data_IF_013355165059
#
_entry.id   IF_013355165059
#
_cell.length_a   1.000
_cell.length_b   1.000
_cell.length_c   1.000
_cell.angle_alpha   90.00
_cell.angle_beta   90.00
_cell.angle_gamma   90.00
#
_symmetry.space_group_name_H-M   'P 1'
#
loop_
_entity.id
_entity.type
_entity.pdbx_description
1 polymer ?
#
# COMPACT_ATOMS: atom_id res chain seq x y z
N UNK A 1 -0.75 -6.78 -15.26
CA UNK A 1 -0.71 -5.81 -15.07
C UNK A 1 -3.11 -6.00 -14.78
N UNK A 2 -2.74 -5.46 -13.53
CA UNK A 2 -4.31 -5.26 -13.23
C UNK A 2 -4.75 -3.85 -14.17
N UNK A 3 -5.54 -4.46 -15.24
CA UNK A 3 -5.86 -3.43 -16.42
C UNK A 3 -6.81 -2.59 -15.15
N UNK A 4 -6.09 -1.44 -15.17
CA UNK A 4 -6.66 -0.28 -14.47
C UNK A 4 -8.20 -0.09 -14.56
N UNK A 5 -9.31 -0.57 -13.80
CA UNK A 5 -10.46 -0.67 -14.45
C UNK A 5 -10.63 0.89 -15.26
N UNK A 6 -11.67 0.70 -16.23
CA UNK A 6 -12.26 1.67 -17.04
C UNK A 6 -12.18 3.66 -15.85
N UNK A 7 -12.70 3.26 -14.53
CA UNK A 7 -12.43 4.03 -13.93
C UNK A 7 -11.08 4.63 -13.35
N UNK A 8 -10.50 3.65 -13.29
CA UNK A 8 -9.16 4.74 -13.15
C UNK A 8 -8.37 5.12 -14.01
N UNK A 9 -8.70 4.43 -15.60
CA UNK A 9 -8.36 5.27 -16.73
C UNK A 9 -9.39 6.78 -16.99
N UNK A 10 -10.51 6.43 -16.28
CA UNK A 10 -11.01 7.47 -16.44
C UNK A 10 -10.18 9.17 -16.01
N UNK A 11 -10.15 8.59 -14.65
CA UNK A 11 -9.34 10.09 -13.54
C UNK A 11 -8.23 10.27 -13.87
N UNK A 12 -6.95 9.01 -14.89
CA UNK A 12 -6.15 9.46 -15.72
C UNK A 12 -6.52 9.96 -17.08
N UNK A 13 -7.58 9.66 -17.47
CA UNK A 13 -7.89 10.43 -18.84
C UNK A 13 -8.36 11.68 -18.73
N UNK A 14 -9.02 11.64 -17.39
CA UNK A 14 -9.41 13.75 -17.61
C UNK A 14 -8.58 14.38 -17.30
N UNK A 15 -7.78 14.13 -16.12
CA UNK A 15 -6.20 14.71 -15.99
C UNK A 15 -5.49 15.27 -17.45
N UNK A 16 -5.25 14.42 -18.40
CA UNK A 16 -4.58 14.21 -19.59
C UNK A 16 -5.01 15.59 -21.07
N UNK A 17 -6.38 15.81 -20.62
CA UNK A 17 -7.25 16.34 -21.20
C UNK A 17 -6.55 18.07 -21.19
N UNK A 18 -6.02 18.39 -19.63
CA UNK A 18 -5.71 19.63 -19.29
C UNK A 18 -4.08 20.06 -19.57
N UNK A 19 -2.97 19.01 -19.68
CA UNK A 19 -1.82 19.03 -19.95
C UNK A 19 -1.47 19.80 -20.91
N UNK A 20 -2.45 20.06 -21.77
CA UNK A 20 -2.42 20.52 -23.40
C UNK A 20 -2.68 21.84 -23.34
N UNK A 21 -3.12 22.44 -22.15
CA UNK A 21 -3.61 23.82 -21.68
C UNK A 21 -2.56 24.21 -21.15
N UNK A 22 -1.61 23.66 -20.75
CA UNK A 22 -0.83 24.17 -19.47
C UNK A 22 0.39 25.85 -19.62
N UNK A 23 -0.29 26.31 -20.67
CA UNK A 23 1.27 27.48 -20.92
C UNK A 23 0.71 28.94 -20.13
N UNK A 24 0.24 29.08 -19.14
CA UNK A 24 -0.38 30.05 -17.92
C UNK A 24 -0.12 29.53 -16.87
N UNK A 25 0.25 30.21 -15.68
CA UNK A 25 0.53 30.41 -14.10
C UNK A 25 -1.20 29.43 -13.72
N UNK A 26 -2.19 30.02 -14.15
CA UNK A 26 -3.25 29.24 -13.95
C UNK A 26 -3.68 28.55 -14.02
N UNK A 27 -3.42 27.99 -15.31
CA UNK A 27 -3.51 26.79 -16.08
C UNK A 27 -2.87 25.54 -15.20
N UNK A 28 -1.44 26.06 -14.62
CA UNK A 28 -0.90 25.33 -14.12
C UNK A 28 -1.88 24.97 -12.31
N UNK A 29 -2.02 26.19 -11.57
CA UNK A 29 -2.77 25.97 -10.51
C UNK A 29 -3.95 25.37 -10.52
N UNK A 30 -4.62 25.44 -11.63
CA UNK A 30 -5.95 24.66 -11.99
C UNK A 30 -5.50 23.10 -12.13
N UNK A 31 -4.53 22.86 -12.64
CA UNK A 31 -4.82 21.59 -12.67
C UNK A 31 -3.88 20.64 -11.38
N UNK A 32 -2.50 21.70 -10.86
CA UNK A 32 -1.97 21.46 -9.33
C UNK A 32 -3.65 21.04 -8.24
N UNK A 33 -4.46 21.95 -8.48
CA UNK A 33 -5.95 21.99 -7.49
C UNK A 33 -6.48 20.58 -7.85
N UNK A 34 -6.58 20.53 -9.46
CA UNK A 34 -7.77 19.09 -9.75
C UNK A 34 -7.01 18.01 -9.65
N UNK A 35 -5.40 17.61 -9.68
CA UNK A 35 -4.51 16.43 -9.60
C UNK A 35 -4.81 16.37 -7.89
N UNK A 36 -4.88 17.57 -6.79
CA UNK A 36 -4.79 17.42 -5.55
C UNK A 36 -6.38 16.51 -5.02
N UNK A 37 -6.89 17.20 -5.70
CA UNK A 37 -8.54 17.02 -5.32
C UNK A 37 -9.00 15.62 -5.57
N UNK A 38 -8.16 15.05 -6.87
CA UNK A 38 -8.74 13.46 -7.53
C UNK A 38 -7.77 12.79 -6.93
N UNK A 39 -6.62 13.04 -5.50
CA UNK A 39 -5.85 12.49 -4.98
C UNK A 39 -6.39 12.13 -3.61
N UNK A 40 -6.47 12.94 -2.90
CA UNK A 40 -6.88 13.14 -1.67
C UNK A 40 -8.81 13.39 -1.68
N UNK A 41 -9.36 13.48 -2.42
CA UNK A 41 -10.96 13.43 -2.08
C UNK A 41 -11.27 12.08 -2.30
N UNK A 42 -12.20 11.21 -1.93
CA UNK A 42 -12.65 10.19 -2.15
C UNK A 42 -14.22 10.78 -3.24
N UNK A 43 -15.01 9.70 -4.04
CA UNK A 43 -16.05 10.81 -5.08
C UNK A 43 -17.07 10.15 -4.81
N UNK A 44 -16.88 8.47 -4.39
CA UNK A 44 -18.27 7.43 -4.30
C UNK A 44 -17.29 6.68 -3.71
N UNK A 45 -18.69 6.31 -2.61
CA UNK A 45 -18.32 4.34 -1.93
C UNK A 45 -18.92 3.92 -2.86
N UNK A 46 -18.22 2.56 -3.24
CA UNK A 46 -18.59 1.97 -3.52
C UNK A 46 -19.78 0.89 -2.73
N UNK A 47 -21.09 0.35 -3.98
CA UNK A 47 -21.60 -0.90 -3.07
C UNK A 47 -21.25 -2.18 -2.47
N UNK A 48 -21.60 -2.27 -1.21
CA UNK A 48 -21.29 -3.50 -0.26
C UNK A 48 -21.80 -4.90 -1.34
N UNK A 49 -20.94 -5.05 -2.12
CA UNK A 49 -20.98 -6.22 -2.67
C UNK A 49 -19.91 -7.16 -2.01
N UNK A 50 -20.62 -8.85 -1.80
CA UNK A 50 -20.00 -9.44 -1.39
C UNK A 50 -18.48 -9.95 -2.45
N UNK A 51 -17.61 -9.67 -2.07
CA UNK A 51 -16.33 -10.16 -2.78
C UNK A 51 -15.84 -11.90 -3.04
N UNK A 52 -15.51 -12.14 -3.91
CA UNK A 52 -14.93 -13.43 -4.09
C UNK A 52 -14.36 -14.18 -2.45
N UNK A 53 -13.62 -13.14 -2.10
CA UNK A 53 -13.03 -13.90 -0.82
C UNK A 53 -14.48 -14.19 0.60
N UNK A 54 -15.61 -13.62 0.82
CA UNK A 54 -16.59 -13.40 1.42
C UNK A 54 -16.82 -14.86 1.05
N UNK A 55 -17.01 -15.41 -0.07
CA UNK A 55 -17.86 -16.48 -1.00
C UNK A 55 -16.65 -17.90 -1.15
N UNK A 56 -15.84 -17.44 -1.01
CA UNK A 56 -14.85 -18.76 -1.46
C UNK A 56 -13.81 -19.22 -0.10
N UNK A 57 -13.63 -18.40 0.82
CA UNK A 57 -12.95 -18.38 1.98
C UNK A 57 -14.04 -18.27 3.01
N UNK A 58 -14.86 -17.78 2.99
CA UNK A 58 -15.59 -17.80 4.43
C UNK A 58 -15.08 -16.47 5.24
N UNK A 59 -14.60 -15.31 4.60
CA UNK A 59 -14.24 -14.58 5.14
C UNK A 59 -15.24 -13.57 5.31
N UNK A 60 -14.87 -12.99 6.86
CA UNK A 60 -15.78 -12.01 7.47
C UNK A 60 -15.43 -10.27 7.38
N UNK A 61 -16.22 -9.22 6.84
CA UNK A 61 -16.07 -8.31 6.83
C UNK A 61 -16.13 -7.83 8.82
N UNK A 62 -14.86 -7.76 9.18
CA UNK A 62 -15.11 -6.92 10.27
C UNK A 62 -14.86 -5.00 10.24
N UNK A 63 -14.55 -4.51 11.48
CA UNK A 63 -14.72 -3.20 11.67
C UNK A 63 -14.20 -2.63 12.68
N UNK A 64 -13.35 -1.49 13.04
CA UNK A 64 -13.15 -0.66 14.07
C UNK A 64 -12.85 0.66 13.79
N UNK A 65 -12.89 1.42 15.42
CA UNK A 65 -12.72 2.67 14.68
C UNK A 65 -11.35 3.46 15.08
N UNK A 66 -10.78 4.14 13.92
CA UNK A 66 -9.88 4.64 14.33
C UNK A 66 -9.33 5.68 15.60
N UNK A 67 -8.09 6.64 15.91
CA UNK A 67 -8.64 7.18 16.99
C UNK A 67 -9.12 8.67 16.61
N UNK A 68 -9.43 8.71 15.65
CA UNK A 68 -10.61 9.92 15.18
C UNK A 68 -11.78 9.18 14.69
N UNK A 69 -12.37 7.98 15.01
CA UNK A 69 -13.45 7.73 15.38
C UNK A 69 -14.14 7.46 13.79
N UNK A 70 -13.70 7.10 12.75
CA UNK A 70 -13.23 7.02 11.94
C UNK A 70 -13.42 5.62 11.45
N UNK A 71 -14.29 4.81 10.98
CA UNK A 71 -14.85 3.26 10.78
C UNK A 71 -14.24 2.79 9.69
N UNK A 72 -12.74 1.84 9.81
CA UNK A 72 -12.40 1.09 9.22
C UNK A 72 -12.55 -0.53 8.87
N UNK A 73 -12.86 -0.33 7.92
CA UNK A 73 -13.19 -2.01 7.08
C UNK A 73 -11.94 -3.10 7.15
N UNK A 74 -11.83 -3.97 7.50
CA UNK A 74 -11.43 -4.91 7.39
C UNK A 74 -11.99 -6.45 6.71
N UNK A 75 -11.65 -7.24 5.89
CA UNK A 75 -11.65 -8.65 5.63
C UNK A 75 -10.79 -9.50 6.62
N UNK A 76 -11.23 -10.43 7.31
CA UNK A 76 -10.56 -11.38 7.85
C UNK A 76 -11.01 -12.63 7.42
N UNK A 77 -9.83 -13.77 6.66
CA UNK A 77 -10.42 -14.80 7.21
C UNK A 77 -9.22 -15.90 8.19
N UNK A 78 -10.61 -16.23 9.49
CA UNK A 78 -9.73 -17.05 10.57
C UNK A 78 -9.62 -18.40 9.81
N UNK A 79 -8.66 -18.98 10.69
CA UNK A 79 -7.75 -20.21 10.97
C UNK A 79 -8.16 -20.58 12.62
N UNK A 80 -8.18 -21.88 12.83
CA UNK A 80 -8.59 -22.45 13.74
C UNK A 80 -7.42 -22.31 14.72
N UNK A 81 -7.80 -21.62 16.14
CA UNK A 81 -6.44 -21.02 17.19
C UNK A 81 -5.08 -20.79 16.56
N UNK A 82 -5.35 -19.44 15.68
CA UNK A 82 -4.34 -19.48 14.50
C UNK A 82 -3.76 -18.51 15.53
N UNK A 83 -2.14 -18.41 15.47
CA UNK A 83 -1.27 -17.70 16.53
C UNK A 83 -0.81 -16.73 15.64
N UNK A 84 -0.84 -16.76 14.51
CA UNK A 84 -0.07 -15.62 13.43
C UNK A 84 -1.27 -15.05 12.55
N UNK A 85 -1.52 -13.50 12.18
CA UNK A 85 -1.93 -13.10 11.54
C UNK A 85 -1.10 -12.32 10.28
N UNK A 86 -1.35 -12.95 8.92
CA UNK A 86 -0.81 -11.88 7.85
C UNK A 86 -1.58 -10.44 7.57
N UNK A 87 -1.22 -9.54 7.58
CA UNK A 87 -2.05 -8.33 7.36
C UNK A 87 -1.61 -7.61 5.95
N UNK A 88 -2.29 -7.48 5.27
CA UNK A 88 -2.40 -7.01 3.70
C UNK A 88 -3.09 -5.56 3.73
N UNK A 89 -2.15 -4.75 3.33
CA UNK A 89 -2.35 -3.37 2.51
C UNK A 89 -2.24 -3.23 1.18
N UNK A 90 -3.24 -2.53 0.53
CA UNK A 90 -3.53 -2.29 -0.60
C UNK A 90 -2.97 -1.41 -1.44
N UNK A 91 -2.73 -1.15 -2.37
CA UNK A 91 -1.77 0.24 -2.97
C UNK A 91 -3.02 1.55 -3.19
N UNK A 92 -2.54 2.67 -3.46
CA UNK A 92 -3.13 4.05 -3.34
C UNK A 92 -4.22 3.50 -3.97
N UNK A 93 -4.79 2.97 -5.28
CA UNK A 93 -5.79 3.59 -6.29
C UNK A 93 -6.72 2.14 -5.98
N UNK A 94 -6.43 1.29 -5.28
CA UNK A 94 -7.14 -0.02 -4.80
C UNK A 94 -8.15 0.04 -3.83
N UNK A 95 -8.23 -1.02 -3.31
CA UNK A 95 -9.17 -1.83 -2.23
C UNK A 95 -8.76 -2.98 -1.74
N UNK A 96 -9.39 -3.24 -0.45
CA UNK A 96 -8.87 -4.79 0.08
C UNK A 96 -9.42 -5.84 -0.71
N UNK A 97 -10.49 -5.71 -1.82
CA UNK A 97 -10.60 -6.67 -2.51
C UNK A 97 -9.70 -6.72 -3.69
N UNK A 98 -9.60 -5.73 -3.60
CA UNK A 98 -8.14 -6.28 -5.09
C UNK A 98 -6.68 -6.56 -4.61
N UNK A 99 -6.51 -7.83 -3.12
CA UNK A 99 -5.65 -7.76 -3.07
C UNK A 99 -5.70 -9.54 -2.74
N UNK A 100 -7.13 -9.81 -3.18
CA UNK A 100 -7.92 -11.57 -3.26
C UNK A 100 -6.33 -12.12 -3.66
N UNK A 101 -5.85 -11.52 -4.63
CA UNK A 101 -5.24 -12.96 -5.39
C UNK A 101 -3.67 -13.52 -4.66
N UNK A 102 -3.60 -12.40 -3.43
CA UNK A 102 -2.78 -13.18 -2.99
C UNK A 102 -2.94 -14.22 -1.35
N UNK A 103 -4.19 -14.33 -1.29
CA UNK A 103 -5.15 -15.34 -0.75
C UNK A 103 -5.06 -16.62 -0.72
N UNK A 104 -4.85 -17.38 -2.04
CA UNK A 104 -4.37 -19.01 -2.42
C UNK A 104 -3.26 -19.11 -1.85
N UNK A 105 -2.06 -18.52 -2.02
CA UNK A 105 -0.74 -18.31 -1.92
C UNK A 105 -0.61 -19.08 -0.18
N UNK A 106 -1.17 -17.64 0.57
CA UNK A 106 -0.85 -18.10 1.74
C UNK A 106 -1.90 -18.64 2.81
N UNK A 107 -3.09 -18.92 2.03
CA UNK A 107 -3.80 -20.30 2.39
C UNK A 107 -3.49 -21.45 2.13
N UNK A 108 -2.88 -21.85 1.36
CA UNK A 108 -2.23 -23.39 1.02
C UNK A 108 -1.01 -23.51 2.30
N UNK A 109 -0.47 -22.48 1.61
CA UNK A 109 0.76 -23.13 2.52
C UNK A 109 1.25 -22.39 4.07
N UNK A 110 0.16 -21.62 4.32
CA UNK A 110 0.21 -21.18 5.86
C UNK A 110 -1.57 -21.04 6.25
N UNK A 111 -2.14 -22.82 6.54
CA UNK A 111 -3.13 -22.92 6.54
C UNK A 111 -4.20 -22.46 7.92
N UNK A 112 -2.95 -22.55 8.51
CA UNK A 112 -2.57 -21.61 10.23
C UNK A 112 -3.25 -20.56 10.98
N UNK A 113 -2.93 -19.56 9.86
CA UNK A 113 -2.98 -18.06 9.72
C UNK A 113 -3.78 -17.53 9.47
N UNK A 114 -4.44 -16.05 10.43
CA UNK A 114 -5.54 -15.69 9.95
C UNK A 114 -4.54 -14.93 8.82
N UNK A 115 -5.36 -14.34 8.07
CA UNK A 115 -5.49 -13.55 6.61
C UNK A 115 -6.64 -12.04 6.98
N UNK A 116 -6.21 -10.88 7.33
CA UNK A 116 -6.56 -9.83 7.27
C UNK A 116 -6.52 -8.69 6.14
N UNK A 117 -7.38 -8.30 5.19
CA UNK A 117 -7.01 -7.52 4.28
C UNK A 117 -7.42 -6.22 4.14
N UNK A 118 -6.59 -5.19 4.86
CA UNK A 118 -7.97 -3.76 5.04
C UNK A 118 -7.95 -2.80 3.98
N UNK A 119 -9.13 -2.02 4.56
CA UNK A 119 -8.98 -1.04 3.69
C UNK A 119 -8.33 0.36 4.40
N UNK A 120 -8.15 0.85 3.44
CA UNK A 120 -7.30 2.09 4.33
C UNK A 120 -8.27 3.59 4.12
N UNK A 121 -8.66 4.45 5.02
CA UNK A 121 -8.91 5.59 5.45
C UNK A 121 -9.79 6.10 3.93
N UNK A 122 -10.92 6.45 3.94
CA UNK A 122 -11.81 6.32 2.49
C UNK A 122 -11.20 6.03 1.34
N UNK A 123 -11.03 4.31 1.68
CA UNK A 123 -10.76 3.36 0.39
C UNK A 123 -12.08 2.34 0.54
N UNK A 124 -12.32 1.28 -0.29
CA UNK A 124 -13.17 0.41 -0.51
C UNK A 124 -14.41 0.52 0.86
N UNK A 125 -14.96 -0.01 1.80
CA UNK A 125 -15.90 0.06 2.65
C UNK A 125 -15.33 0.93 3.85
N UNK A 126 -14.10 1.62 4.19
CA UNK A 126 -13.83 1.71 5.12
C UNK A 126 -14.31 3.60 4.60
N UNK A 127 -14.62 4.39 5.93
CA UNK A 127 -15.20 5.64 5.81
C UNK A 127 -14.26 6.40 6.09
N UNK A 128 -14.40 7.93 5.86
CA UNK A 128 -13.71 8.72 5.61
C UNK A 128 -14.07 9.31 3.90
N UNK A 129 -13.31 10.70 3.56
CA UNK A 129 -13.18 11.21 3.09
C UNK A 129 -11.89 11.72 2.15
N UNK A 130 -10.87 11.77 2.87
CA UNK A 130 -9.89 12.67 2.55
C UNK A 130 -8.69 10.90 2.73
N UNK A 131 -8.10 10.46 1.55
CA UNK A 131 -7.04 9.74 1.77
C UNK A 131 -5.86 9.86 2.32
N UNK A 132 -4.79 9.13 3.02
CA UNK A 132 -3.47 9.37 3.73
C UNK A 132 -2.43 9.21 2.61
N UNK A 133 -2.43 8.77 1.79
CA UNK A 133 -1.30 9.08 0.24
C UNK A 133 -0.20 7.98 1.46
N UNK A 134 -0.49 7.10 2.21
CA UNK A 134 0.14 5.85 3.10
C UNK A 134 0.90 6.94 3.79
N UNK A 135 0.80 8.12 4.34
CA UNK A 135 1.61 8.66 5.21
C UNK A 135 1.03 9.21 6.57
N UNK A 136 -0.95 9.10 6.26
CA UNK A 136 -1.80 9.50 7.55
C UNK A 136 -2.26 7.68 7.50
N UNK A 137 -2.09 6.62 7.04
CA UNK A 137 -2.70 5.82 6.95
C UNK A 137 -1.84 5.00 7.91
N UNK A 138 -0.63 5.11 8.55
CA UNK A 138 0.40 4.79 9.69
C UNK A 138 -0.42 4.30 10.88
N UNK A 139 -1.45 5.37 11.09
CA UNK A 139 -2.17 5.85 12.67
C UNK A 139 -3.26 4.32 12.30
N UNK A 140 -4.04 3.96 11.16
CA UNK A 140 -4.94 3.09 10.67
C UNK A 140 -4.33 1.76 10.80
N UNK A 141 -3.01 1.58 10.61
CA UNK A 141 -1.89 0.24 10.28
C UNK A 141 -2.23 0.00 12.25
N UNK A 142 -1.66 1.07 12.75
CA UNK A 142 -1.08 1.20 14.33
C UNK A 142 -2.30 0.85 15.13
N UNK A 143 -3.75 1.01 14.72
CA UNK A 143 -5.49 0.73 14.93
C UNK A 143 -5.64 -0.64 15.19
N UNK A 144 -5.23 -1.17 13.80
CA UNK A 144 -5.05 -2.57 13.00
C UNK A 144 -4.48 -4.11 13.91
N UNK A 145 -2.73 -3.24 14.57
CA UNK A 145 -2.22 -3.88 15.23
C UNK A 145 -2.34 -4.45 16.39
N UNK A 146 -3.11 -3.23 17.14
CA UNK A 146 -3.36 -2.76 18.75
C UNK A 146 -4.93 -4.12 18.66
N UNK A 147 -5.56 -3.67 17.90
CA UNK A 147 -7.13 -4.57 17.36
C UNK A 147 -6.55 -6.30 17.10
N UNK A 148 -5.99 -6.53 16.40
CA UNK A 148 -5.02 -7.84 16.53
C UNK A 148 -4.78 -8.68 17.81
N UNK A 149 -3.70 -7.77 18.98
CA UNK A 149 -3.39 -7.97 19.78
C UNK A 149 -4.33 -8.02 20.81
N UNK A 150 -5.45 -7.28 21.23
CA UNK A 150 -6.56 -7.56 22.03
C UNK A 150 -7.36 -8.45 21.75
N UNK A 151 -7.37 -8.63 20.45
CA UNK A 151 -8.47 -10.25 20.11
C UNK A 151 -7.56 -11.37 20.64
N UNK A 152 -6.46 -11.57 20.34
CA UNK A 152 -6.08 -12.46 20.09
C UNK A 152 -4.85 -12.98 20.67
N UNK A 153 -4.50 -12.33 21.71
CA UNK A 153 -3.43 -11.76 22.83
C UNK A 153 -2.27 -11.32 22.46
N UNK A 154 -1.46 -10.52 23.45
CA UNK A 154 -0.37 -9.93 23.34
C UNK A 154 1.12 -11.03 22.40
N UNK A 155 1.06 -11.72 22.80
CA UNK A 155 1.92 -12.77 21.84
C UNK A 155 1.44 -13.26 20.71
N UNK A 156 0.26 -12.80 20.22
CA UNK A 156 -0.26 -13.19 18.50
C UNK A 156 0.69 -12.35 17.71
N UNK A 157 1.65 -13.14 16.59
CA UNK A 157 2.41 -12.54 16.08
C UNK A 157 1.84 -12.31 14.44
N UNK A 158 2.22 -10.77 14.07
CA UNK A 158 1.86 -10.51 13.43
C UNK A 158 2.78 -10.44 11.54
N UNK A 159 2.73 -10.45 10.79
CA UNK A 159 3.14 -10.28 9.44
C UNK A 159 2.53 -9.23 8.42
N UNK A 160 3.09 -7.98 8.05
CA UNK A 160 2.73 -7.32 7.00
C UNK A 160 3.49 -7.42 5.85
N UNK A 161 2.14 -7.51 4.80
CA UNK A 161 2.45 -7.57 3.55
C UNK A 161 1.73 -6.32 2.89
N UNK A 162 2.80 -5.36 2.22
CA UNK A 162 2.18 -3.99 2.08
C UNK A 162 2.62 -3.86 0.26
N UNK A 163 1.80 -3.57 -0.52
CA UNK A 163 2.00 -2.96 -1.77
C UNK A 163 2.10 -1.34 -1.89
N UNK A 164 3.42 -1.00 -2.87
CA UNK A 164 3.11 0.51 -3.01
C UNK A 164 2.82 1.50 -2.03
N UNK A 165 1.68 1.96 -1.97
CA UNK A 165 1.38 3.14 -0.89
C UNK A 165 1.62 2.53 1.12
N UNK A 166 0.44 0.61 0.48
CA UNK A 166 0.77 0.21 1.51
C UNK A 166 1.87 -0.67 2.25
N UNK A 167 2.93 -0.56 1.55
CA UNK A 167 4.12 -1.27 1.76
C UNK A 167 5.41 0.15 2.13
N UNK A 168 4.78 1.52 1.53
CA UNK A 168 5.52 2.14 2.39
C UNK A 168 4.65 2.91 3.83
N UNK A 169 3.40 2.86 3.76
CA UNK A 169 2.62 2.68 5.46
C UNK A 169 3.18 1.69 6.45
N UNK A 170 3.64 0.90 5.83
CA UNK A 170 4.25 -0.56 6.78
C UNK A 170 5.98 -0.04 7.23
N UNK A 171 6.67 0.09 6.24
CA UNK A 171 7.99 1.02 6.29
C UNK A 171 7.80 2.10 7.68
N UNK A 172 7.28 2.78 6.99
CA UNK A 172 7.18 3.84 7.79
C UNK A 172 6.59 3.43 9.49
N UNK A 173 5.70 2.77 9.46
CA UNK A 173 5.34 2.59 10.83
C UNK A 173 6.29 2.10 11.90
N UNK A 174 7.09 0.32 11.15
CA UNK A 174 8.13 0.27 11.54
C UNK A 174 9.52 0.60 12.02
N UNK A 175 9.73 1.86 10.86
CA UNK A 175 10.65 2.51 10.95
C UNK A 175 10.64 3.75 12.20
N UNK A 176 9.13 3.78 13.04
CA UNK A 176 9.16 4.47 14.07
C UNK A 176 8.62 3.72 15.67
N UNK A 177 8.71 2.46 14.92
CA UNK A 177 8.56 1.53 16.29
C UNK A 177 7.60 1.68 16.75
N UNK A 178 6.28 1.91 15.96
CA UNK A 178 4.74 1.53 16.08
C UNK A 178 4.09 0.67 16.71
N UNK A 179 4.81 -0.55 15.96
CA UNK A 179 4.21 -1.83 16.00
C UNK A 179 4.81 -2.76 16.97
N UNK A 180 3.89 -3.45 17.61
CA UNK A 180 3.85 -4.66 18.80
C UNK A 180 3.87 -5.84 17.79
N UNK A 181 4.92 -6.89 18.47
CA UNK A 181 4.70 -8.10 17.56
C UNK A 181 5.17 -8.74 15.95
N UNK A 182 5.47 -7.98 15.32
CA UNK A 182 5.42 -7.84 13.98
C UNK A 182 7.02 -8.55 13.92
N UNK A 183 6.61 -9.54 13.57
CA UNK A 183 7.97 -10.82 12.95
C UNK A 183 8.40 -10.24 11.49
N UNK A 184 7.84 -10.43 10.06
CA UNK A 184 8.11 -9.56 9.06
C UNK A 184 7.56 -9.04 8.33
N UNK A 185 8.30 -8.04 7.41
CA UNK A 185 7.42 -7.34 6.73
C UNK A 185 8.03 -7.74 4.97
N UNK A 186 6.72 -7.72 4.12
CA UNK A 186 7.21 -7.94 2.62
C UNK A 186 6.35 -6.45 2.06
N UNK A 187 7.91 -5.86 1.88
CA UNK A 187 7.53 -4.42 1.59
C UNK A 187 7.33 -4.83 -0.45
N UNK A 188 6.30 -4.49 -1.58
CA UNK A 188 6.18 -4.85 -2.97
C UNK A 188 6.10 -3.47 -3.21
N UNK A 189 7.00 -2.91 -4.39
CA UNK A 189 6.81 -1.97 -4.96
C UNK A 189 6.99 -0.62 -4.13
N UNK A 190 7.67 -0.71 -3.29
CA UNK A 190 8.07 0.54 -2.76
C UNK A 190 8.58 1.43 -3.26
N UNK A 191 8.03 2.67 -2.17
CA UNK A 191 8.77 4.35 -3.61
C UNK A 191 9.50 4.85 -2.54
N UNK A 192 10.93 5.95 -3.02
CA UNK A 192 11.50 6.73 -1.78
C UNK A 192 10.39 7.89 -1.31
N UNK A 193 9.91 8.13 -1.68
CA UNK A 193 8.97 9.48 -1.51
C UNK A 193 7.48 9.80 -2.36
N UNK A 194 6.56 10.01 -1.48
CA UNK A 194 5.41 10.14 -2.85
C UNK A 194 5.54 11.91 -3.30
N UNK A 195 6.57 11.96 -2.95
CA UNK A 195 6.40 13.75 -3.92
C UNK A 195 7.45 12.79 -5.32
N UNK A 196 8.47 11.50 -5.13
CA UNK A 196 9.46 11.36 -6.33
C UNK A 196 7.96 10.68 -7.15
N UNK A 197 7.59 9.91 -6.44
CA UNK A 197 6.33 8.59 -7.40
C UNK A 197 5.58 9.68 -8.04
N UNK A 198 5.10 10.85 -7.45
CA UNK A 198 3.94 11.55 -8.22
C UNK A 198 4.53 12.44 -9.15
N UNK A 199 6.12 12.96 -9.26
CA UNK A 199 6.69 13.68 -9.99
C UNK A 199 7.20 12.77 -11.11
N UNK A 200 7.79 11.26 -11.01
CA UNK A 200 7.65 10.65 -12.10
C UNK A 200 6.38 9.97 -12.84
N UNK A 201 5.38 10.35 -12.59
CA UNK A 201 4.10 9.88 -13.28
C UNK A 201 3.49 10.97 -13.62
N UNK A 202 3.77 12.70 -13.14
CA UNK A 202 3.51 13.54 -14.00
C UNK A 202 4.43 13.73 -15.19
N UNK A 203 5.69 13.20 -15.39
CA UNK A 203 6.54 13.35 -16.71
C UNK A 203 6.01 11.76 -17.15
N UNK A 204 5.76 10.91 -16.91
CA UNK A 204 5.68 9.80 -17.60
C UNK A 204 4.41 9.84 -18.34
N UNK A 205 3.39 9.66 -17.40
CA UNK A 205 1.99 10.11 -18.49
C UNK A 205 1.42 11.06 -18.37
N UNK A 206 1.76 12.21 -18.39
CA UNK A 206 1.19 13.77 -18.44
C UNK A 206 1.79 14.59 -19.54
N UNK A 207 3.57 14.37 -19.63
CA UNK A 207 4.52 14.66 -20.09
C UNK A 207 4.65 16.49 -19.16
N UNK A 208 4.04 16.71 -17.91
CA UNK A 208 4.23 17.57 -17.46
C UNK A 208 5.42 18.12 -16.82
N UNK A 209 6.28 19.07 -16.68
CA UNK A 209 7.55 19.01 -15.91
C UNK A 209 7.29 18.74 -14.56
N UNK A 210 7.94 18.42 -13.85
CA UNK A 210 8.14 18.77 -11.69
C UNK A 210 8.28 19.63 -11.49
N UNK A 211 8.83 20.50 -12.06
CA UNK A 211 8.76 22.26 -12.03
C UNK A 211 7.93 23.09 -12.52
N UNK A 212 7.37 23.93 -12.56
CA UNK A 212 6.95 24.56 -10.99
C UNK A 212 5.66 23.73 -10.12
N UNK A 213 5.32 22.85 -11.18
CA UNK A 213 3.83 21.79 -10.97
C UNK A 213 4.14 21.28 -9.58
N UNK A 214 5.12 20.05 -9.50
CA UNK A 214 5.20 19.67 -7.80
C UNK A 214 5.74 20.83 -6.79
N UNK A 215 5.94 21.87 -6.82
CA UNK A 215 5.54 22.86 -6.01
C UNK A 215 5.12 23.05 -5.32
N UNK A 216 3.49 23.08 -6.45
CA UNK A 216 2.32 23.97 -6.54
C UNK A 216 1.67 22.61 -5.48
N UNK A 217 1.86 21.34 -6.26
CA UNK A 217 1.03 20.08 -5.54
C UNK A 217 1.38 20.06 -4.48
N UNK A 218 2.62 19.73 -4.18
CA UNK A 218 3.20 20.14 -2.66
C UNK A 218 2.61 20.75 -1.28
N UNK A 219 2.87 22.06 -1.89
CA UNK A 219 2.18 23.43 -1.03
C UNK A 219 0.41 23.30 -0.93
N UNK A 220 -0.34 22.33 -1.68
CA UNK A 220 -1.95 22.51 -1.74
C UNK A 220 -1.54 20.89 -0.99
N UNK A 221 -1.47 19.56 -1.36
CA UNK A 221 -1.01 19.00 -0.06
C UNK A 221 -1.42 19.14 1.37
N UNK A 222 0.32 19.92 1.61
CA UNK A 222 0.71 20.32 2.81
C UNK A 222 -0.75 21.19 3.80
N UNK A 223 -1.40 22.04 3.01
CA UNK A 223 -2.31 22.59 3.32
C UNK A 223 -3.89 21.87 3.46
N UNK A 224 -3.64 20.90 2.95
CA UNK A 224 -5.32 20.43 2.70
C UNK A 224 -4.93 19.31 3.73
N UNK A 225 -3.88 18.50 4.00
CA UNK A 225 -3.60 17.30 5.18
C UNK A 225 -2.78 17.10 5.85
N UNK A 226 -2.08 18.90 5.93
CA UNK A 226 -1.03 18.81 6.95
C UNK A 226 -0.01 17.86 6.75
N UNK A 227 0.46 16.56 5.81
CA UNK A 227 1.47 16.12 5.18
C UNK A 227 2.65 16.90 4.84
N UNK A 228 3.90 16.14 4.91
CA UNK A 228 5.15 16.61 3.83
C UNK A 228 5.29 15.15 3.20
N UNK A 229 5.16 15.53 2.10
CA UNK A 229 4.99 14.35 1.12
C UNK A 229 6.61 14.14 0.42
N UNK A 230 7.59 14.97 0.51
CA UNK A 230 8.98 14.94 0.61
C UNK A 230 9.20 13.93 1.61
N UNK A 231 8.71 13.38 2.55
CA UNK A 231 9.02 12.49 3.46
C UNK A 231 9.92 11.80 3.22
N UNK A 232 11.29 11.32 3.37
CA UNK A 232 12.53 10.69 2.75
C UNK A 232 12.24 8.85 3.14
N UNK A 233 11.87 8.23 2.25
CA UNK A 233 11.52 6.86 3.35
C UNK A 233 13.16 5.65 3.13
N UNK A 234 13.91 6.45 2.54
CA UNK A 234 15.36 5.76 2.44
C UNK A 234 15.82 5.58 3.86
N UNK A 235 15.70 7.47 4.10
CA UNK A 235 15.90 7.78 5.37
C UNK A 235 15.33 7.31 7.29
N UNK A 236 13.94 7.02 6.36
CA UNK A 236 13.59 6.78 7.49
C UNK A 236 13.69 5.32 8.10
N UNK A 237 13.79 3.92 6.59
CA UNK A 237 13.76 3.07 7.02
C UNK A 237 15.27 2.11 7.42
N UNK A 238 16.19 3.09 7.83
CA UNK A 238 17.42 2.86 8.55
C UNK A 238 17.37 2.09 10.19
N UNK A 239 16.01 3.12 10.35
CA UNK A 239 15.41 2.61 12.09
C UNK A 239 14.40 1.25 12.27
N UNK A 240 14.51 0.67 10.62
CA UNK A 240 13.45 -0.04 10.56
C UNK A 240 14.49 -1.42 11.10
N UNK A 241 14.14 -2.54 12.40
CA UNK A 241 14.48 -3.40 13.03
C UNK A 241 14.18 -4.83 12.32
N UNK A 242 12.92 -4.36 11.97
CA UNK A 242 12.08 -5.44 11.62
C UNK A 242 12.68 -5.95 9.89
N UNK A 243 12.79 -7.71 10.40
CA UNK A 243 13.20 -8.38 8.87
C UNK A 243 12.11 -7.90 7.61
N UNK A 244 12.76 -7.55 6.70
CA UNK A 244 12.32 -7.14 5.42
C UNK A 244 12.25 -7.98 4.05
N UNK A 245 11.50 -8.37 3.34
CA UNK A 245 11.89 -8.92 2.15
C UNK A 245 11.36 -7.31 0.77
N UNK A 246 12.16 -6.93 0.32
CA UNK A 246 12.28 -6.00 -0.76
C UNK A 246 11.93 -7.05 -1.96
N UNK A 247 10.59 -7.08 -2.61
CA UNK A 247 9.91 -7.11 -3.54
C UNK A 247 9.96 -6.10 -5.05
N UNK A 248 10.39 -6.01 -6.10
CA UNK A 248 10.07 -5.29 -6.88
C UNK A 248 9.73 -5.92 -8.34
N UNK A 249 9.13 -5.04 -9.56
CA UNK A 249 9.51 -5.80 -10.56
C UNK A 249 10.22 -5.01 -11.43
N UNK A 250 10.98 -5.49 -12.26
CA UNK A 250 11.82 -5.05 -13.43
C UNK A 250 11.67 -4.04 -14.50
N UNK A 251 10.46 -4.30 -14.50
CA UNK A 251 9.29 -3.45 -15.94
C UNK A 251 8.34 -2.98 -15.11
N UNK A 252 8.38 -2.39 -13.69
CA UNK A 252 7.25 -1.89 -13.11
C UNK A 252 6.38 -0.55 -14.22
N UNK A 253 5.51 -0.63 -14.46
CA UNK A 253 5.13 0.74 -14.92
C UNK A 253 4.55 1.71 -14.22
N UNK A 254 4.36 1.44 -12.99
CA UNK A 254 3.51 2.39 -11.95
C UNK A 254 4.77 3.15 -11.27
N UNK A 255 5.89 1.89 -10.09
CA UNK A 255 7.12 2.36 -9.30
C UNK A 255 8.13 1.66 -10.06
N UNK A 256 9.32 3.02 -10.51
CA UNK A 256 10.18 2.31 -11.22
C UNK A 256 11.02 1.67 -10.03
N UNK A 257 11.60 0.36 -10.91
CA UNK A 257 12.79 -0.56 -10.05
C UNK A 257 14.08 0.64 -8.88
N UNK A 258 14.31 1.37 -9.68
CA UNK A 258 15.07 2.48 -9.05
C UNK A 258 14.68 2.77 -8.04
N UNK A 259 13.51 3.15 -7.52
CA UNK A 259 13.14 3.54 -6.10
C UNK A 259 13.49 2.25 -5.12
N UNK A 260 13.46 0.99 -5.03
CA UNK A 260 13.78 0.12 -4.04
C UNK A 260 14.87 -0.27 -4.02
N UNK A 261 16.27 0.41 -4.96
CA UNK A 261 17.29 0.37 -4.35
C UNK A 261 18.01 1.40 -3.10
N UNK A 262 17.27 2.74 -2.77
CA UNK A 262 17.81 3.16 -1.78
C UNK A 262 17.11 3.06 -0.97
N UNK A 263 16.30 2.17 -0.95
CA UNK A 263 15.39 2.00 1.01
C UNK A 263 16.21 0.69 1.06
N UNK A 264 16.25 0.00 0.15
CA UNK A 264 17.06 -1.54 0.57
C UNK A 264 18.54 -1.07 0.78
N UNK A 265 19.38 -0.55 0.19
CA UNK A 265 20.56 -0.18 0.50
C UNK A 265 20.79 0.41 1.90
N UNK A 266 19.46 1.33 2.50
CA UNK A 266 19.69 2.43 3.63
C UNK A 266 19.23 1.31 5.17
N UNK A 267 18.25 0.70 4.42
CA UNK A 267 17.83 -0.39 6.29
C UNK A 267 19.01 -1.23 6.33
N UNK A 268 18.90 -1.28 7.88
CA UNK A 268 19.76 -1.70 8.16
C UNK A 268 19.61 -2.80 9.27
N UNK A 269 19.00 -3.42 9.18
CA UNK A 269 17.88 -4.83 9.49
C UNK A 269 18.15 -5.52 8.62
N UNK A 270 17.86 -7.01 9.14
CA UNK A 270 17.73 -8.45 8.00
C UNK A 270 16.88 -7.36 7.10
N UNK A 271 17.33 -8.33 6.18
CA UNK A 271 16.85 -7.85 4.39
C UNK A 271 16.94 -8.84 3.55
N UNK A 272 16.17 -8.88 2.47
CA UNK A 272 15.90 -9.11 1.04
C UNK A 272 15.61 -8.79 0.18
N UNK A 273 16.40 -8.41 -0.72
CA UNK A 273 16.01 -7.72 -2.10
C UNK A 273 15.53 -9.30 -2.95
N UNK A 274 13.79 -9.01 -3.79
CA UNK A 274 13.97 -9.97 -5.00
C UNK A 274 13.64 -9.00 -5.85
N UNK A 275 13.77 -9.07 -7.33
CA UNK A 275 13.56 -8.63 -8.25
C UNK A 275 12.79 -9.14 -9.11
N UNK A 276 11.50 -9.29 -9.42
CA UNK A 276 11.16 -9.88 -10.52
C UNK A 276 11.15 -9.80 -12.10
N UNK A 277 11.30 -10.33 -12.73
CA UNK A 277 12.18 -10.46 -13.74
C UNK A 277 10.64 -10.19 -15.08
N UNK A 278 9.62 -10.52 -14.91
CA UNK A 278 8.39 -10.50 -15.81
C UNK A 278 6.86 -9.99 -14.89
N UNK A 279 6.26 -9.32 -15.51
CA UNK A 279 4.87 -9.10 -15.07
C UNK A 279 3.86 -9.85 -15.00
N UNK A 280 4.21 -11.01 -15.87
CA UNK A 280 3.20 -11.92 -15.98
C UNK A 280 2.59 -12.72 -14.51
N UNK A 281 3.52 -12.47 -13.50
CA UNK A 281 3.83 -13.51 -12.34
C UNK A 281 2.65 -12.34 -11.02
N UNK A 282 2.80 -11.09 -11.50
CA UNK A 282 1.20 -10.71 -10.37
C UNK A 282 0.03 -11.40 -10.65
N UNK A 283 -0.23 -11.64 -11.91
CA UNK A 283 -1.41 -12.23 -12.29
C UNK A 283 -1.61 -14.17 -12.26
N UNK A 284 -0.36 -14.60 -12.41
CA UNK A 284 -0.47 -15.84 -12.13
C UNK A 284 0.52 -16.63 -10.62
N UNK A 285 0.00 -16.01 -9.87
CA UNK A 285 0.65 -16.32 -8.64
C UNK A 285 0.53 -18.24 -8.35
N UNK A 286 0.11 -18.83 -9.00
CA UNK A 286 0.19 -20.13 -9.20
C UNK A 286 1.64 -20.71 -10.32
N UNK A 287 1.85 -20.22 -11.11
CA UNK A 287 3.38 -20.83 -11.89
C UNK A 287 4.71 -20.49 -11.59
N UNK A 288 4.67 -18.90 -10.58
CA UNK A 288 6.67 -19.48 -10.52
C UNK A 288 7.02 -19.48 -9.11
N UNK A 289 7.40 -20.68 -9.24
CA UNK A 289 7.93 -21.09 -8.44
C UNK A 289 9.31 -20.55 -7.76
N UNK A 290 10.10 -19.81 -8.17
CA UNK A 290 10.89 -18.45 -7.69
C UNK A 290 10.40 -17.64 -6.75
N UNK A 291 9.24 -16.82 -6.94
CA UNK A 291 8.62 -16.04 -5.88
C UNK A 291 7.99 -16.77 -5.13
N UNK A 292 7.20 -17.89 -4.73
CA UNK A 292 6.66 -18.77 -3.80
C UNK A 292 7.90 -19.00 -3.33
N UNK A 293 8.52 -19.43 -3.63
CA UNK A 293 10.01 -20.31 -3.08
C UNK A 293 10.40 -18.97 -2.28
N UNK A 294 11.39 -17.67 -2.64
CA UNK A 294 11.55 -16.67 -2.24
C UNK A 294 10.75 -16.05 -0.93
N UNK A 295 9.55 -16.22 -1.13
CA UNK A 295 8.37 -15.76 0.14
C UNK A 295 8.63 -16.37 0.83
N UNK A 296 8.26 -18.33 0.68
CA UNK A 296 8.47 -18.94 1.97
C UNK A 296 9.49 -19.04 2.66
N UNK A 297 11.16 -18.79 1.80
CA UNK A 297 11.96 -19.07 2.53
C UNK A 297 12.11 -18.49 3.40
N UNK A 298 11.86 -16.63 3.12
CA UNK A 298 12.14 -15.52 3.86
C UNK A 298 10.98 -15.73 5.17
N UNK A 299 9.79 -15.91 5.11
CA UNK A 299 8.87 -16.19 5.69
C UNK A 299 9.22 -17.58 7.00
N UNK A 300 10.00 -18.57 6.26
CA UNK A 300 10.35 -19.92 7.61
C UNK A 300 11.52 -19.15 8.71
N UNK A 301 12.12 -18.24 7.35
CA UNK A 301 13.50 -18.34 8.40
C UNK A 301 13.80 -16.61 9.60
N UNK A 302 12.50 -16.09 9.42
CA UNK A 302 12.09 -15.08 10.52
C UNK A 302 10.89 -15.29 10.86
N UNK A 303 10.00 -16.21 10.96
CA UNK A 303 8.72 -16.26 11.14
C UNK A 303 8.25 -17.55 11.85
N UNK A 304 9.10 -18.19 12.15
CA UNK A 304 9.08 -20.02 13.13
C UNK A 304 8.47 -19.91 14.01
#
# INVERSE_FOLDING_TARGET
MVKMDKKGKKVVTSLAVLAGLASGAGALNAFANKTVKAMLYRHHKEDDKPSILETKYDAQSIYIKNHQGIRLRGVLIEAVDAKKTLVILHPFALEAKDMTLYVPFFKERYPDWNILLVDACAHGQSDGYIRGLGIKDVKDLVCWNEYLLKTYGKEHEIILYGKEAGANTILKAASKHLLKNVKAIISDGAYTSVYDILGYRMIKDYKVPKFPTMRLIKRKIKQEIKVNIKEDYAEMVKHNDIPTLYIHMKEDDFVPLSMVYPLYNANRGSKVLFVLKDERYLYELEETDEFRKTLADFITKYVN
#
